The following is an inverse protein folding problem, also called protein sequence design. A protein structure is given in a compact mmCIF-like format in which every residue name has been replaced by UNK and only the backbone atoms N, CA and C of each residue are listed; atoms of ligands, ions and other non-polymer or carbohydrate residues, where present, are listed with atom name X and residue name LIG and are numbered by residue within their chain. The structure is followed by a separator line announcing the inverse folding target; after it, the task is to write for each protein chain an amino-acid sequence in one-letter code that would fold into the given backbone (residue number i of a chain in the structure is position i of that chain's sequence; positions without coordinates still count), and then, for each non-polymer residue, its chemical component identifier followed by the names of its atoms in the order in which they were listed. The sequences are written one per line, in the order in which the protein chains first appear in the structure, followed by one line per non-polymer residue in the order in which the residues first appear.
data_IF_049079655861
#
_entry.id   IF_049079655861
#
_cell.length_a   1.000
_cell.length_b   1.000
_cell.length_c   1.000
_cell.angle_alpha   90.00
_cell.angle_beta   90.00
_cell.angle_gamma   90.00
#
_symmetry.space_group_name_H-M   'P 1'
#
loop_
_entity.id
_entity.type
_entity.pdbx_description
1 polymer ?
#
# COMPACT_ATOMS: atom_id res chain seq x y z
N UNK A 1 -22.16 -15.37 3.06
CA UNK A 1 -22.19 -13.32 2.46
C UNK A 1 -21.23 -12.53 3.06
N UNK A 2 -20.90 -12.77 4.55
CA UNK A 2 -19.99 -11.82 5.04
C UNK A 2 -18.50 -12.05 5.00
N UNK A 3 -17.67 -12.96 4.40
CA UNK A 3 -16.71 -13.49 3.62
C UNK A 3 -16.50 -12.85 2.72
N UNK A 4 -17.21 -12.78 2.10
CA UNK A 4 -17.38 -12.29 0.75
C UNK A 4 -17.52 -10.38 0.65
N UNK A 5 -18.24 -10.11 1.62
CA UNK A 5 -18.31 -8.47 1.79
C UNK A 5 -16.89 -8.04 2.62
N UNK A 6 -16.14 -8.45 3.44
CA UNK A 6 -15.07 -8.42 3.71
C UNK A 6 -13.54 -8.43 3.08
N UNK A 7 -13.71 -9.42 1.85
CA UNK A 7 -12.77 -9.51 1.05
C UNK A 7 -13.15 -8.37 -0.33
N UNK A 8 -14.73 -8.06 -0.58
CA UNK A 8 -14.45 -6.71 -1.18
C UNK A 8 -14.29 -5.17 -0.55
N UNK A 9 -14.51 -5.40 0.58
CA UNK A 9 -13.91 -4.22 1.10
C UNK A 9 -12.06 -4.02 1.62
N UNK A 10 -11.85 -5.35 1.44
CA UNK A 10 -10.15 -5.30 1.77
C UNK A 10 -9.75 -5.22 0.05
N UNK A 11 -10.52 -5.42 -0.86
CA UNK A 11 -10.24 -5.23 -2.32
C UNK A 11 -10.22 -3.68 -2.46
N UNK A 12 -11.33 -3.19 -2.16
CA UNK A 12 -11.73 -1.96 -1.92
C UNK A 12 -10.38 -0.88 -2.06
N UNK A 13 -10.06 -1.42 -0.27
CA UNK A 13 -9.25 -0.32 0.36
C UNK A 13 -7.37 -0.34 -0.20
N UNK A 14 -7.33 -1.81 -0.84
CA UNK A 14 -6.01 -1.74 -1.46
C UNK A 14 -6.36 -0.83 -3.07
N UNK A 15 -7.35 -0.81 -3.63
CA UNK A 15 -6.86 -0.14 -5.20
C UNK A 15 -7.18 1.05 -4.66
N UNK A 16 -8.13 1.98 -3.25
CA UNK A 16 -7.98 3.25 -3.27
C UNK A 16 -5.97 3.62 -2.74
N UNK A 17 -6.09 2.38 -2.09
CA UNK A 17 -4.28 2.60 -1.96
C UNK A 17 -3.29 2.40 -2.95
N UNK A 18 -3.81 2.06 -4.00
CA UNK A 18 -3.13 2.43 -5.40
C UNK A 18 -3.01 3.75 -5.76
N UNK A 19 -4.54 3.78 -6.28
CA UNK A 19 -4.80 5.20 -6.38
C UNK A 19 -3.90 6.14 -6.04
N UNK A 20 -3.87 6.49 -5.01
CA UNK A 20 -3.39 7.77 -3.74
C UNK A 20 -2.01 7.42 -4.50
N UNK A 21 -1.12 6.61 -4.57
CA UNK A 21 -0.09 6.23 -4.66
C UNK A 21 0.68 6.77 -6.04
N UNK A 22 -0.22 6.12 -6.99
CA UNK A 22 0.35 6.77 -8.38
C UNK A 22 -0.22 8.45 -8.71
N UNK A 23 -1.02 8.90 -7.83
CA UNK A 23 -1.29 10.38 -7.57
C UNK A 23 0.10 11.05 -6.77
N UNK A 24 0.03 10.38 -5.68
CA UNK A 24 1.24 11.14 -4.84
C UNK A 24 2.70 11.10 -5.80
N UNK A 25 2.79 9.46 -7.11
CA UNK A 25 4.20 9.84 -7.86
C UNK A 25 4.18 11.08 -8.87
N UNK A 26 3.19 11.64 -9.40
CA UNK A 26 3.23 12.18 -10.39
C UNK A 26 3.08 13.69 -10.06
N UNK A 27 2.91 14.06 -8.56
CA UNK A 27 3.22 15.15 -7.55
C UNK A 27 4.76 15.22 -7.26
N UNK A 28 5.47 14.29 -7.43
CA UNK A 28 6.44 13.94 -6.55
C UNK A 28 8.00 14.89 -7.29
N UNK A 29 8.32 16.08 -6.87
CA UNK A 29 9.35 16.65 -7.60
C UNK A 29 10.82 16.21 -7.41
N UNK A 30 11.09 15.32 -6.15
CA UNK A 30 12.34 14.87 -5.88
C UNK A 30 12.79 13.73 -6.95
N UNK A 31 12.03 13.11 -7.93
CA UNK A 31 12.34 12.04 -8.75
C UNK A 31 11.77 12.22 -10.12
N UNK A 32 13.43 11.78 -10.72
CA UNK A 32 13.15 11.65 -11.77
C UNK A 32 12.34 11.11 -12.79
N UNK A 33 11.85 11.28 -14.30
CA UNK A 33 11.02 10.60 -14.92
C UNK A 33 11.19 9.35 -15.06
N UNK A 34 12.21 8.78 -14.94
CA UNK A 34 12.63 7.42 -15.15
C UNK A 34 12.25 6.40 -13.97
N UNK A 35 12.82 7.04 -12.80
CA UNK A 35 12.08 6.39 -11.26
C UNK A 35 10.67 6.96 -11.29
N UNK A 36 10.40 7.92 -11.91
CA UNK A 36 8.87 7.65 -11.57
C UNK A 36 8.17 6.94 -12.55
N UNK A 37 8.44 6.77 -13.76
CA UNK A 37 7.77 5.48 -14.55
C UNK A 37 8.50 4.12 -14.00
N UNK A 38 9.39 3.88 -13.55
CA UNK A 38 9.97 2.65 -13.21
C UNK A 38 8.81 2.59 -11.64
N UNK A 39 8.88 3.20 -10.75
CA UNK A 39 7.56 2.99 -9.88
C UNK A 39 6.07 2.57 -10.07
N UNK A 40 5.40 3.82 -11.21
CA UNK A 40 4.47 3.85 -11.94
C UNK A 40 4.31 2.37 -11.92
N UNK A 41 4.70 1.87 -13.22
CA UNK A 41 4.85 0.30 -13.70
C UNK A 41 4.92 -0.90 -12.41
N UNK A 42 5.55 -0.87 -11.30
CA UNK A 42 5.49 -1.44 -10.30
C UNK A 42 4.42 -1.22 -9.20
N UNK A 43 3.59 -0.36 -9.35
CA UNK A 43 2.52 0.01 -8.80
C UNK A 43 1.32 -1.02 -9.36
N UNK A 44 1.12 -1.99 -8.66
CA UNK A 44 -0.06 -2.86 -8.96
C UNK A 44 -0.72 -3.52 -7.89
N UNK A 45 -1.63 -4.17 -7.80
CA UNK A 45 -2.41 -4.55 -7.22
C UNK A 45 -1.82 -6.09 -6.26
N UNK A 46 -1.03 -6.68 -7.21
CA UNK A 46 -0.34 -7.37 -6.60
C UNK A 46 0.92 -7.38 -5.81
N UNK A 47 1.56 -6.42 -5.84
CA UNK A 47 2.22 -5.93 -5.11
C UNK A 47 1.90 -4.75 -3.89
N UNK A 48 0.17 -4.47 -3.47
CA UNK A 48 0.06 -3.85 -2.64
C UNK A 48 -0.38 -5.04 -1.16
N UNK A 49 0.41 -4.50 -0.11
CA UNK A 49 -0.01 -4.92 0.98
C UNK A 49 -1.75 -4.55 1.66
N UNK A 50 -1.99 -5.52 1.82
CA UNK A 50 -3.69 -5.57 2.53
C UNK A 50 -3.38 -5.37 3.79
N UNK A 51 -5.18 -4.75 4.19
CA UNK A 51 -5.12 -3.98 5.61
C UNK A 51 -6.56 -5.17 6.44
N UNK A 52 -5.54 -5.30 7.38
CA UNK A 52 -7.01 -6.27 8.28
C UNK A 52 -7.29 -5.15 9.23
N UNK A 53 -8.68 -4.91 9.56
CA UNK A 53 -9.90 -4.13 10.43
C UNK A 53 -10.21 -4.82 11.94
N UNK A 54 -9.17 -3.87 12.30
CA UNK A 54 -9.09 -4.37 14.31
C UNK A 54 -10.53 -4.20 14.40
N UNK A 55 -11.21 -4.68 15.33
CA UNK A 55 -12.24 -3.29 16.27
C UNK A 55 -12.36 -3.96 17.64
N UNK A 56 -11.91 -3.22 18.44
CA UNK A 56 -11.11 -2.94 19.82
C UNK A 56 -12.73 -2.34 20.35
N UNK A 57 -13.00 -2.39 21.61
CA UNK A 57 -14.00 -1.62 22.28
C UNK A 57 -14.06 -0.43 22.22
N UNK A 58 -12.78 0.45 21.93
CA UNK A 58 -12.72 1.51 22.14
C UNK A 58 -12.43 2.49 20.68
N UNK A 59 -11.97 1.43 19.79
CA UNK A 59 -11.18 2.52 18.57
C UNK A 59 -11.25 1.06 17.14
N UNK A 60 -11.36 1.72 16.45
CA UNK A 60 -10.97 0.95 14.83
C UNK A 60 -10.22 1.12 14.68
N UNK A 61 -8.97 0.36 14.08
CA UNK A 61 -7.90 0.01 13.26
C UNK A 61 -7.22 -0.65 12.80
N UNK A 62 -7.25 -0.12 11.19
CA UNK A 62 -6.66 -1.09 10.48
C UNK A 62 -5.01 -1.44 10.14
N UNK A 63 -4.99 -3.01 10.64
CA UNK A 63 -3.48 -3.33 10.57
C UNK A 63 -2.93 -3.93 8.96
N UNK A 64 -1.86 -3.45 8.55
CA UNK A 64 -1.18 -3.58 7.84
C UNK A 64 -0.49 -4.38 7.50
N UNK A 65 -0.91 -5.45 6.11
CA UNK A 65 -0.15 -6.89 6.44
C UNK A 65 1.09 -6.92 5.68
N UNK A 66 2.04 -6.97 6.09
CA UNK A 66 3.39 -7.07 5.73
C UNK A 66 3.66 -7.87 4.41
N UNK A 67 4.03 -7.78 3.02
CA UNK A 67 3.96 -8.88 2.22
C UNK A 67 5.96 -8.91 2.54
N UNK A 68 6.03 -10.25 2.76
CA UNK A 68 7.50 -11.01 3.33
C UNK A 68 8.40 -10.99 2.04
N UNK A 69 7.68 -11.06 0.90
CA UNK A 69 8.63 -11.25 -0.44
C UNK A 69 9.01 -10.24 -0.77
N UNK A 70 8.56 -8.79 -0.47
CA UNK A 70 8.67 -7.41 -0.71
C UNK A 70 9.98 -7.20 -0.52
N UNK A 71 10.83 -6.20 -1.30
CA UNK A 71 12.07 -5.81 -1.55
C UNK A 71 11.90 -4.33 -0.31
N UNK A 72 12.97 -3.82 0.30
CA UNK A 72 12.86 -3.07 1.37
C UNK A 72 12.59 -1.45 0.43
N UNK A 73 13.67 -1.63 -0.24
CA UNK A 73 13.29 -0.59 -1.37
C UNK A 73 12.09 -0.21 -1.67
N UNK A 74 10.83 -0.74 -2.51
CA UNK A 74 9.92 -0.79 -2.91
C UNK A 74 9.18 -0.27 -1.80
N UNK A 75 9.18 -1.24 -0.30
CA UNK A 75 8.45 -1.23 0.60
C UNK A 75 8.85 0.89 1.25
N UNK A 76 9.95 1.06 1.47
CA UNK A 76 10.42 2.49 1.52
C UNK A 76 9.13 3.22 0.53
N UNK A 77 9.86 3.30 -0.42
CA UNK A 77 8.85 4.00 -1.45
C UNK A 77 7.47 4.27 -1.40
N UNK A 78 6.52 2.62 -0.99
CA UNK A 78 5.49 2.89 -0.35
C UNK A 78 4.87 3.92 0.76
N UNK A 79 6.29 3.69 1.92
CA UNK A 79 6.14 4.21 2.86
C UNK A 79 5.89 6.25 2.22
N UNK A 80 7.02 6.26 1.41
CA UNK A 80 7.29 7.78 1.01
C UNK A 80 5.94 8.24 0.83
N UNK A 81 5.55 7.64 -0.55
CA UNK A 81 4.31 7.88 -0.98
C UNK A 81 3.27 8.04 -0.17
N UNK A 82 2.60 7.22 0.65
CA UNK A 82 1.83 7.21 1.55
C UNK A 82 2.17 8.49 2.70
N UNK A 83 3.03 9.01 2.96
CA UNK A 83 3.35 10.37 3.95
C UNK A 83 3.26 11.41 3.13
N UNK A 84 3.74 11.58 1.86
CA UNK A 84 3.57 12.07 0.78
C UNK A 84 1.85 12.85 1.11
N UNK A 85 0.98 11.50 0.32
CA UNK A 85 -0.41 11.51 0.55
C UNK A 85 -1.21 11.97 1.70
N UNK A 86 -0.37 11.80 3.13
CA UNK A 86 -1.01 11.98 4.47
C UNK A 86 -0.80 13.86 4.22
N UNK A 87 0.69 14.34 4.17
CA UNK A 87 0.40 15.68 4.38
C UNK A 87 -0.25 16.14 2.89
N UNK A 88 -0.58 15.70 2.28
CA UNK A 88 -1.63 16.67 1.01
C UNK A 88 -3.00 16.94 1.57
N UNK A 89 -3.54 16.10 2.69
CA UNK A 89 -4.54 16.14 2.85
C UNK A 89 -4.93 16.90 4.08
N UNK A 90 -6.23 17.75 4.64
CA UNK A 90 -6.55 18.82 5.24
C UNK A 90 -6.42 18.09 6.59
N UNK A 91 -6.69 19.00 7.36
CA UNK A 91 -6.78 19.10 9.17
C UNK A 91 -7.88 18.08 9.23
N UNK A 92 -8.75 18.32 8.96
CA UNK A 92 -10.32 17.87 8.70
C UNK A 92 -10.31 16.63 8.56
N UNK A 93 -9.74 16.08 7.16
CA UNK A 93 -9.66 14.85 7.00
C UNK A 93 -8.78 13.93 7.77
N UNK A 94 -7.46 14.45 7.87
CA UNK A 94 -6.73 13.48 9.04
C UNK A 94 -7.21 13.18 10.57
N UNK A 95 -7.96 13.83 11.23
CA UNK A 95 -9.01 13.56 12.20
C UNK A 95 -10.14 12.52 11.78
N UNK A 96 -10.67 12.77 10.82
CA UNK A 96 -11.61 11.70 10.18
C UNK A 96 -10.97 9.77 9.46
N UNK A 97 -9.64 10.07 9.74
CA UNK A 97 -9.06 8.83 8.82
C UNK A 97 -9.32 7.82 10.54
N UNK A 98 -9.75 6.77 10.03
CA UNK A 98 -8.90 5.38 10.47
C UNK A 98 -7.80 4.68 10.64
N UNK A 99 -7.13 4.79 12.13
CA UNK A 99 -5.90 5.19 12.49
C UNK A 99 -5.04 3.79 11.44
N UNK A 100 -3.85 3.73 11.45
CA UNK A 100 -3.18 2.68 10.91
C UNK A 100 -2.01 2.45 11.46
N UNK A 101 -1.91 0.94 11.84
CA UNK A 101 -0.50 0.25 12.06
C UNK A 101 0.15 -0.90 11.35
N UNK A 102 1.30 -0.80 11.40
CA UNK A 102 2.14 -2.03 10.83
C UNK A 102 1.98 -3.17 11.68
N UNK A 103 1.61 -4.49 10.88
CA UNK A 103 1.56 -5.34 11.39
C UNK A 103 2.59 -6.23 11.82
N UNK A 104 2.58 -6.83 13.07
CA UNK A 104 3.92 -7.79 13.32
C UNK A 104 4.01 -9.05 12.29
N UNK A 105 2.39 -9.81 11.98
CA UNK A 105 2.30 -11.07 11.41
C UNK A 105 2.14 -10.80 10.12
N UNK A 106 3.80 -11.29 9.24
CA UNK A 106 3.55 -10.97 7.66
C UNK A 106 2.50 -12.04 6.92
N UNK A 107 1.93 -11.80 5.83
CA UNK A 107 1.03 -11.97 4.88
C UNK A 107 1.53 -13.66 4.50
N UNK A 108 0.41 -14.75 4.09
CA UNK A 108 0.80 -15.76 3.93
C UNK A 108 0.57 -15.89 2.13
N UNK A 109 0.54 -14.60 1.74
CA UNK A 109 0.30 -14.22 -0.03
C UNK A 109 1.54 -14.95 -0.20
N UNK A 110 1.79 -15.86 -0.99
CA UNK A 110 2.71 -16.22 -2.15
C UNK A 110 3.39 -14.96 -2.87
N UNK A 111 4.59 -15.16 -3.40
CA UNK A 111 4.98 -13.65 -4.33
C UNK A 111 4.12 -14.15 -5.97
N UNK A 112 3.99 -13.65 -6.37
CA UNK A 112 3.65 -13.44 -7.76
C UNK A 112 4.12 -14.34 -8.48
N UNK A 113 3.66 -15.07 -9.30
CA UNK A 113 4.56 -16.21 -10.67
C UNK A 113 5.02 -15.74 -11.64
N UNK A 114 4.14 -14.56 -12.00
CA UNK A 114 4.63 -13.77 -13.34
C UNK A 114 5.03 -11.75 -13.08
N UNK A 115 6.36 -12.16 -12.25
CA UNK A 115 7.16 -11.12 -12.52
C UNK A 115 8.11 -10.77 -13.40
N UNK A 116 6.97 -9.72 -14.27
CA UNK A 116 8.53 -9.01 -14.96
C UNK A 116 9.69 -8.97 -14.78
N UNK A 117 10.73 -9.04 -15.73
CA UNK A 117 11.83 -8.28 -15.24
C UNK A 117 11.94 -6.82 -14.90
N UNK A 118 11.45 -6.54 -15.48
CA UNK A 118 11.17 -4.74 -15.04
C UNK A 118 10.29 -4.51 -13.89
N UNK A 119 9.98 -5.23 -12.71
CA UNK A 119 9.03 -5.26 -11.98
C UNK A 119 10.07 -6.53 -10.45
N UNK A 120 11.16 -7.15 -11.28
CA UNK A 120 11.98 -8.20 -10.37
C UNK A 120 12.28 -7.51 -9.49
N UNK A 121 12.94 -5.74 -9.18
CA UNK A 121 13.56 -5.39 -7.79
C UNK A 121 12.52 -5.04 -6.91
N UNK A 122 10.76 -4.88 -7.01
CA UNK A 122 10.19 -4.88 -6.21
C UNK A 122 9.90 -6.30 -5.13
N UNK A 123 10.46 -7.08 -5.40
CA UNK A 123 11.09 -8.46 -4.84
C UNK A 123 12.16 -8.82 -3.96
N UNK A 124 12.31 -9.20 -2.64
CA UNK A 124 13.79 -9.21 -2.15
C UNK A 124 14.49 -10.64 -3.35
N UNK A 125 15.72 -10.02 -3.02
CA UNK A 125 16.85 -10.86 -3.88
C UNK A 125 16.67 -12.23 -3.19
#
# INVERSE_FOLDING_TARGET
MEAHKKKMLRYGRKQRKLEWRKKAVSQKKGWDETKKRKVLKSLDLAYMSSEEEINSDNETVFRIVPLPWRSEEFDGICQELDAKHDRLKSARSKRQMVKRVRGSIPSTRPKPSDVDDENSWVLKE
#
